data_IF_110932901791
#
_entry.id   IF_110932901791
#
_cell.length_a   1.000
_cell.length_b   1.000
_cell.length_c   1.000
_cell.angle_alpha   90.00
_cell.angle_beta   90.00
_cell.angle_gamma   90.00
#
_symmetry.space_group_name_H-M   'P 1'
#
loop_
_entity.id
_entity.type
_entity.pdbx_description
1 polymer ?
#
# COMPACT_ATOMS: atom_id res chain seq x y z
N UNK A 1 -28.28 -19.18 12.02
CA UNK A 1 -28.69 -17.35 11.82
C UNK A 1 -27.46 -16.61 12.20
N UNK A 2 -26.61 -16.39 11.30
CA UNK A 2 -25.37 -15.78 11.01
C UNK A 2 -25.43 -14.37 12.04
N UNK A 3 -24.50 -14.50 12.79
CA UNK A 3 -24.63 -13.08 13.78
C UNK A 3 -23.88 -12.64 13.06
N UNK A 4 -24.18 -10.97 12.84
CA UNK A 4 -24.06 -10.11 12.05
C UNK A 4 -22.68 -10.19 12.65
N UNK A 5 -21.24 -9.74 11.88
CA UNK A 5 -19.98 -8.73 12.91
C UNK A 5 -19.85 -7.92 13.45
N UNK A 6 -19.34 -7.59 14.84
CA UNK A 6 -19.59 -6.49 15.87
C UNK A 6 -18.89 -5.52 15.11
N UNK A 7 -19.58 -4.94 13.89
CA UNK A 7 -19.08 -3.90 13.04
C UNK A 7 -18.20 -3.07 13.66
N UNK A 8 -18.61 -1.98 14.87
CA UNK A 8 -18.28 -1.56 15.93
C UNK A 8 -16.96 -1.86 16.43
N UNK A 9 -16.76 -3.35 16.96
CA UNK A 9 -15.79 -4.05 17.50
C UNK A 9 -14.34 -3.78 16.06
N UNK A 10 -15.04 -4.18 15.08
CA UNK A 10 -13.95 -3.81 13.76
C UNK A 10 -13.46 -2.72 13.71
N UNK A 11 -14.18 -1.88 13.81
CA UNK A 11 -14.32 -0.33 13.31
C UNK A 11 -13.22 0.56 14.35
N UNK A 12 -13.33 0.20 15.62
CA UNK A 12 -12.76 0.94 16.15
C UNK A 12 -11.25 -0.38 16.36
N UNK A 13 -11.13 -1.68 16.42
CA UNK A 13 -10.19 -1.47 16.07
C UNK A 13 -9.25 -1.25 14.88
N UNK A 14 -10.15 -1.03 13.79
CA UNK A 14 -8.88 -0.64 12.53
C UNK A 14 -9.01 0.79 12.92
N UNK A 15 -9.39 1.74 13.53
CA UNK A 15 -8.90 2.96 14.55
C UNK A 15 -8.04 2.83 15.52
N UNK A 16 -7.60 1.83 16.00
CA UNK A 16 -6.43 1.69 16.73
C UNK A 16 -4.91 1.14 15.52
N UNK A 17 -5.41 0.39 14.77
CA UNK A 17 -4.28 -0.03 14.02
C UNK A 17 -3.76 1.50 12.94
N UNK A 18 -4.63 2.17 12.74
CA UNK A 18 -4.37 3.43 12.11
C UNK A 18 -3.21 4.24 12.83
N UNK A 19 -3.83 4.44 14.31
CA UNK A 19 -3.19 5.02 15.16
C UNK A 19 -1.96 4.42 15.59
N UNK A 20 -2.17 3.29 15.92
CA UNK A 20 -0.45 2.77 16.13
C UNK A 20 0.24 2.93 14.89
N UNK A 21 0.13 2.70 13.23
CA UNK A 21 0.89 2.97 12.39
C UNK A 21 1.80 4.69 12.57
N UNK A 22 0.82 5.29 12.52
CA UNK A 22 0.99 6.97 12.85
C UNK A 22 2.05 7.26 13.96
N UNK A 23 1.91 6.39 14.74
CA UNK A 23 2.55 6.77 15.81
C UNK A 23 3.84 6.23 15.73
N UNK A 24 3.90 5.23 15.37
CA UNK A 24 5.30 4.59 14.79
C UNK A 24 6.03 5.34 13.82
N UNK A 25 5.10 6.04 12.03
CA UNK A 25 5.30 7.10 11.55
C UNK A 25 6.00 8.09 12.51
N UNK A 26 5.62 8.57 13.15
CA UNK A 26 5.33 9.97 13.89
C UNK A 26 6.95 10.17 14.77
N UNK A 27 7.32 8.84 15.54
CA UNK A 27 8.10 8.77 16.28
C UNK A 27 9.78 7.99 15.65
N UNK A 28 9.52 7.98 14.43
CA UNK A 28 10.69 6.92 13.91
C UNK A 28 11.10 5.63 14.43
N UNK A 29 10.66 5.16 14.76
CA UNK A 29 10.18 3.72 15.72
C UNK A 29 10.21 2.17 15.22
N UNK A 30 9.74 2.82 13.34
CA UNK A 30 9.60 1.75 12.35
C UNK A 30 11.10 1.18 12.20
N UNK A 31 11.42 0.25 12.41
CA UNK A 31 12.25 -0.62 11.57
C UNK A 31 12.99 -0.99 10.62
N UNK A 32 12.75 0.13 9.70
CA UNK A 32 13.13 0.34 8.36
C UNK A 32 14.17 -0.78 8.03
N UNK A 33 15.66 -0.41 8.62
CA UNK A 33 16.55 -1.72 8.55
C UNK A 33 16.27 -3.11 8.21
N UNK A 34 14.83 -3.54 8.91
CA UNK A 34 14.62 -4.70 8.45
C UNK A 34 13.89 -4.96 7.47
N UNK A 35 13.35 -3.88 6.71
CA UNK A 35 12.89 -3.65 5.52
C UNK A 35 13.57 -4.30 4.51
N UNK A 36 12.85 -5.23 3.69
CA UNK A 36 13.24 -5.88 2.63
C UNK A 36 13.13 -4.77 1.28
N UNK A 37 14.36 -4.58 0.63
CA UNK A 37 14.28 -3.88 -0.73
C UNK A 37 13.54 -5.15 -1.87
N UNK A 38 12.76 -4.63 -2.68
CA UNK A 38 11.80 -5.47 -3.65
C UNK A 38 11.41 -4.71 -4.68
N UNK A 39 10.28 -5.16 -5.71
CA UNK A 39 9.76 -3.99 -6.79
C UNK A 39 8.20 -4.80 -6.15
N UNK A 40 7.27 -3.91 -6.14
CA UNK A 40 5.65 -4.22 -5.86
C UNK A 40 4.98 -5.28 -7.03
N UNK A 41 5.63 -5.30 -8.09
CA UNK A 41 5.85 -6.17 -9.04
C UNK A 41 5.87 -8.08 -9.10
N UNK A 42 7.27 -7.62 -8.55
CA UNK A 42 7.15 -9.47 -8.29
C UNK A 42 7.21 -9.30 -6.39
N UNK A 43 6.49 -8.77 -5.54
CA UNK A 43 5.75 -8.99 -4.20
C UNK A 43 4.56 -9.19 -4.69
N UNK A 44 3.84 -8.58 -5.90
CA UNK A 44 1.98 -8.86 -6.12
C UNK A 44 2.30 -10.24 -7.46
N UNK A 45 3.49 -10.96 -7.60
CA UNK A 45 3.28 -12.13 -8.41
C UNK A 45 3.62 -13.10 -7.27
N UNK A 46 3.97 -12.89 -6.45
CA UNK A 46 4.35 -14.22 -4.88
C UNK A 46 3.00 -13.76 -4.18
N UNK A 47 2.41 -12.82 -3.68
CA UNK A 47 1.59 -12.51 -2.64
C UNK A 47 0.56 -11.67 -3.29
N UNK A 48 -0.87 -11.58 -2.30
CA UNK A 48 -1.88 -11.06 -3.09
C UNK A 48 -2.16 -10.12 -1.92
N UNK A 49 -2.89 -8.72 -1.80
CA UNK A 49 -3.45 -7.66 -1.15
C UNK A 49 -4.92 -8.24 -1.39
N UNK A 50 -5.35 -8.84 -2.16
CA UNK A 50 -6.65 -9.29 -1.71
C UNK A 50 -7.27 -9.70 -0.64
N UNK A 51 -8.60 -9.01 0.20
CA UNK A 51 -9.57 -9.34 1.21
C UNK A 51 -8.67 -8.52 2.66
N UNK A 52 -7.58 -8.21 1.98
CA UNK A 52 -6.61 -7.04 2.96
C UNK A 52 -7.32 -6.04 3.55
N UNK A 53 -7.24 -5.46 4.94
CA UNK A 53 -7.70 -4.04 4.71
C UNK A 53 -6.55 -3.23 4.88
N UNK A 54 -7.43 -1.75 4.42
CA UNK A 54 -6.66 -0.09 3.93
C UNK A 54 -6.56 -0.07 5.02
N UNK A 55 -5.25 0.23 5.79
CA UNK A 55 -4.89 0.89 7.15
C UNK A 55 -4.80 2.15 6.24
N UNK A 56 -4.24 2.77 5.77
CA UNK A 56 -3.75 4.30 5.18
C UNK A 56 -2.53 4.56 4.30
N UNK A 57 -2.27 5.95 3.81
CA UNK A 57 -1.20 6.23 3.30
C UNK A 57 -0.82 7.41 3.78
N UNK A 58 0.07 7.41 4.08
CA UNK A 58 1.03 8.53 4.59
C UNK A 58 2.28 9.14 2.90
N UNK A 59 2.86 10.36 3.64
CA UNK A 59 3.02 11.46 1.87
C UNK A 59 3.92 11.87 2.15
N UNK A 60 5.36 11.95 1.91
CA UNK A 60 6.11 12.88 2.39
C UNK A 60 6.43 12.79 1.15
N UNK A 61 6.39 14.90 0.90
CA UNK A 61 6.62 14.93 -0.57
C UNK A 61 8.13 15.26 -0.91
N UNK A 62 8.41 15.61 0.36
CA UNK A 62 9.94 16.58 0.66
C UNK A 62 11.14 14.77 0.39
N UNK A 63 10.77 13.81 0.45
CA UNK A 63 11.79 12.67 0.70
C UNK A 63 11.04 11.90 -1.06
N UNK A 64 10.09 12.34 -1.42
CA UNK A 64 9.37 11.99 -2.35
C UNK A 64 8.88 10.39 -2.21
N UNK A 65 8.33 9.86 -0.99
CA UNK A 65 8.06 8.98 -0.78
C UNK A 65 6.79 8.77 -0.25
N UNK A 66 6.09 7.70 -0.51
CA UNK A 66 4.32 6.84 0.39
C UNK A 66 4.39 5.96 0.61
N UNK A 67 4.43 5.92 1.90
CA UNK A 67 4.18 4.68 2.97
C UNK A 67 2.99 4.20 2.91
N UNK A 68 2.26 2.84 2.55
CA UNK A 68 1.41 2.16 2.28
C UNK A 68 0.96 1.62 3.61
N UNK A 69 0.17 1.10 4.11
CA UNK A 69 -0.06 0.45 5.71
C UNK A 69 -1.31 -0.87 5.26
N UNK A 70 -1.46 -1.49 5.44
CA UNK A 70 -2.32 -2.96 5.67
C UNK A 70 -2.30 -3.69 6.30
N UNK A 71 -3.85 -4.23 6.61
CA UNK A 71 -3.53 -5.01 7.48
C UNK A 71 -3.60 -6.15 6.55
N UNK A 72 -2.53 -7.49 6.65
CA UNK A 72 -2.43 -8.31 5.31
C UNK A 72 -3.24 -9.44 5.58
N UNK A 73 -3.94 -10.06 4.97
CA UNK A 73 -4.20 -11.25 4.77
C UNK A 73 -3.55 -12.19 4.49
N UNK A 74 -3.13 -12.89 5.30
CA UNK A 74 -1.75 -14.02 4.93
C UNK A 74 -2.46 -15.58 4.61
N UNK A 75 -3.57 -15.71 4.72
CA UNK A 75 -4.82 -16.70 4.19
C UNK A 75 -4.05 -17.15 2.92
N UNK A 76 -3.90 -16.46 2.02
CA UNK A 76 -3.36 -16.45 0.51
C UNK A 76 -1.60 -16.85 0.37
N UNK A 77 -0.80 -16.72 2.05
CA UNK A 77 0.70 -16.46 1.48
C UNK A 77 0.88 -18.25 1.52
N UNK A 78 -0.15 -19.28 1.28
CA UNK A 78 0.17 -20.77 1.38
C UNK A 78 0.93 -20.93 2.33
N UNK A 79 1.04 -20.20 4.04
CA UNK A 79 1.86 -20.87 4.84
C UNK A 79 3.18 -20.04 5.05
N UNK A 80 3.85 -19.27 3.80
CA UNK A 80 5.22 -18.81 3.58
C UNK A 80 5.20 -17.70 4.93
N UNK A 81 4.68 -16.96 5.54
CA UNK A 81 4.33 -16.14 6.19
C UNK A 81 3.97 -17.03 7.58
N UNK A 82 5.18 -16.51 8.48
CA UNK A 82 4.99 -17.05 10.13
C UNK A 82 3.15 -16.78 10.55
N UNK A 83 2.30 -17.76 10.95
CA UNK A 83 1.17 -17.79 11.58
C UNK A 83 0.00 -17.63 10.71
N UNK A 84 -0.17 -17.95 9.21
CA UNK A 84 -0.88 -17.73 8.62
C UNK A 84 -2.49 -17.86 9.40
N UNK A 85 -3.36 -17.11 9.10
CA UNK A 85 -4.82 -17.13 9.97
C UNK A 85 -6.25 -16.59 9.13
N UNK A 86 -6.98 -17.60 9.65
CA UNK A 86 -8.13 -16.64 9.15
C UNK A 86 -8.98 -15.70 9.94
N UNK A 87 -8.28 -15.87 11.00
CA UNK A 87 -8.60 -14.78 12.29
C UNK A 87 -7.98 -13.35 11.89
N UNK A 88 -8.71 -13.04 11.08
CA UNK A 88 -8.50 -11.34 11.15
C UNK A 88 -7.89 -10.20 12.32
N UNK A 89 -8.18 -10.93 13.43
CA UNK A 89 -7.57 -10.28 14.54
C UNK A 89 -5.53 -10.14 14.77
N UNK A 90 -5.81 -11.68 14.06
CA UNK A 90 -3.74 -11.74 14.15
C UNK A 90 -3.34 -11.34 12.77
N UNK A 91 -4.03 -10.57 11.79
CA UNK A 91 -3.04 -10.25 10.58
C UNK A 91 -2.00 -9.52 10.72
N UNK A 92 -1.10 -9.46 10.44
CA UNK A 92 0.05 -8.99 10.54
C UNK A 92 0.13 -7.03 9.58
N UNK A 93 1.24 -6.35 9.85
CA UNK A 93 0.95 -5.28 9.39
C UNK A 93 1.20 -5.39 8.05
N UNK A 94 1.10 -4.95 7.04
CA UNK A 94 2.13 -4.76 6.04
C UNK A 94 2.54 -3.77 5.76
N UNK A 95 3.58 -3.10 5.46
CA UNK A 95 4.30 -1.78 5.48
C UNK A 95 4.90 -1.48 4.17
N UNK A 96 4.69 -1.00 2.69
CA UNK A 96 5.37 -0.84 1.61
C UNK A 96 5.64 1.12 1.36
N UNK A 97 7.10 0.70 1.45
CA UNK A 97 7.13 2.22 0.84
C UNK A 97 7.53 2.21 -0.09
N UNK A 98 6.91 3.17 -0.78
CA UNK A 98 7.36 3.66 -2.62
C UNK A 98 8.16 4.52 -2.31
N UNK A 99 9.45 4.25 -3.24
CA UNK A 99 10.43 5.07 -3.67
C UNK A 99 10.60 6.11 -4.37
N UNK A 100 10.90 7.31 -4.39
CA UNK A 100 10.48 8.45 -5.89
C UNK A 100 9.35 8.01 -6.38
N UNK A 101 7.95 8.48 -4.90
CA UNK A 101 6.40 8.83 -5.59
C UNK A 101 6.77 10.08 -6.55
N UNK A 102 6.23 9.75 -7.28
CA UNK A 102 6.04 11.30 -8.51
C UNK A 102 4.65 11.81 -8.39
N UNK A 103 3.64 10.93 -8.30
CA UNK A 103 2.05 11.49 -8.06
C UNK A 103 1.26 10.44 -7.42
N UNK A 104 0.04 10.40 -6.73
CA UNK A 104 -0.69 9.55 -6.56
C UNK A 104 -1.93 10.51 -6.73
N UNK A 105 -3.33 9.55 -6.46
CA UNK A 105 -4.78 9.72 -7.02
C UNK A 105 -5.32 9.20 -6.44
N UNK A 106 -6.47 9.53 -5.78
CA UNK A 106 -7.95 8.84 -5.66
C UNK A 106 -8.97 8.97 -6.70
N UNK A 107 -9.78 7.84 -7.14
CA UNK A 107 -10.86 7.95 -7.63
C UNK A 107 -11.63 7.26 -6.74
N UNK A 108 -13.27 7.88 -6.25
CA UNK A 108 -13.92 7.46 -5.61
C UNK A 108 -14.50 6.79 -6.39
N UNK A 109 -15.17 5.84 -5.88
CA UNK A 109 -16.15 5.05 -6.44
C UNK A 109 -17.63 5.31 -5.73
N UNK A 110 -18.84 5.93 -5.88
CA UNK A 110 -19.83 6.46 -5.81
C UNK A 110 -21.24 5.44 -4.89
N UNK A 111 -20.71 4.15 -4.69
CA UNK A 111 -21.72 2.88 -4.52
C UNK A 111 -21.52 2.69 -3.57
N UNK A 112 -20.65 2.55 -2.56
CA UNK A 112 -20.66 2.00 -0.93
C UNK A 112 -21.04 2.65 -0.19
N UNK A 113 -21.54 1.52 0.94
CA UNK A 113 -22.84 1.94 1.75
C UNK A 113 -22.59 1.58 3.49
N UNK A 114 -21.10 0.43 3.51
CA UNK A 114 -20.48 0.53 4.86
C UNK A 114 -19.61 0.78 5.58
N UNK A 115 -18.96 1.32 4.52
CA UNK A 115 -17.62 2.14 5.08
C UNK A 115 -16.55 0.82 5.06
N UNK A 116 -16.31 -0.04 4.66
CA UNK A 116 -15.43 -1.25 4.54
C UNK A 116 -14.18 -0.71 4.01
N UNK A 117 -12.84 -1.10 4.48
CA UNK A 117 -11.96 -1.01 3.63
C UNK A 117 -10.86 -2.36 3.30
N UNK A 118 -11.85 -2.97 2.80
CA UNK A 118 -11.45 -4.13 2.11
C UNK A 118 -10.64 -3.84 0.67
N UNK A 119 -9.66 -4.60 0.13
CA UNK A 119 -9.05 -4.42 -1.10
C UNK A 119 -9.30 -5.82 -1.91
N UNK A 120 -9.99 -5.16 -3.16
CA UNK A 120 -10.49 -6.12 -4.08
C UNK A 120 -9.15 -6.70 -4.55
N UNK A 121 -8.64 -5.69 -5.06
CA UNK A 121 -7.25 -5.61 -6.07
C UNK A 121 -6.44 -4.75 -5.94
N UNK A 122 -4.62 -5.62 -5.96
CA UNK A 122 -3.71 -4.60 -6.23
C UNK A 122 -2.98 -5.28 -7.83
N UNK A 123 -2.43 -3.99 -8.64
CA UNK A 123 -2.15 -4.34 -9.66
C UNK A 123 -0.70 -3.37 -9.50
N UNK A 124 0.40 -3.85 -10.39
CA UNK A 124 1.53 -3.11 -10.84
C UNK A 124 1.76 -3.27 -11.96
N UNK A 125 2.13 -2.23 -12.95
CA UNK A 125 2.44 -2.37 -14.32
C UNK A 125 3.38 -1.30 -14.84
N UNK A 126 4.72 -1.45 -15.80
CA UNK A 126 5.28 -0.64 -16.19
C UNK A 126 4.30 0.50 -16.93
N UNK A 127 4.79 1.91 -16.96
CA UNK A 127 3.98 2.50 -17.98
C UNK A 127 4.76 2.55 -19.31
N UNK A 128 3.56 2.87 -20.20
CA UNK A 128 3.89 2.44 -21.52
C UNK A 128 4.32 4.18 -22.08
N UNK A 129 5.35 3.83 -23.58
CA UNK A 129 5.39 5.16 -24.06
C UNK A 129 4.51 6.35 -24.09
N UNK A 130 3.08 5.84 -24.34
CA UNK A 130 1.97 6.53 -24.56
C UNK A 130 1.39 6.82 -23.71
N UNK A 131 1.52 6.65 -22.41
CA UNK A 131 1.40 7.21 -20.81
C UNK A 131 2.14 7.94 -20.28
N UNK A 132 3.62 7.95 -21.25
CA UNK A 132 4.36 8.65 -20.53
C UNK A 132 4.64 10.22 -21.29
N UNK A 133 4.16 10.25 -22.67
CA UNK A 133 3.66 11.14 -23.69
C UNK A 133 2.41 11.84 -22.43
N UNK A 134 1.52 10.96 -22.14
CA UNK A 134 0.41 12.08 -21.88
C UNK A 134 0.48 12.50 -20.50
N UNK A 135 1.24 11.95 -19.56
CA UNK A 135 1.65 12.60 -18.61
C UNK A 135 2.33 13.69 -18.87
N UNK A 136 3.42 13.70 -19.95
CA UNK A 136 3.83 14.67 -19.90
C UNK A 136 2.82 16.25 -20.49
N UNK A 137 2.46 16.07 -20.94
CA UNK A 137 0.97 16.49 -21.56
C UNK A 137 0.25 17.17 -20.47
N UNK A 138 0.01 16.62 -19.08
CA UNK A 138 -0.61 16.73 -18.08
C UNK A 138 0.11 17.21 -17.15
N UNK A 139 1.39 17.37 -16.92
CA UNK A 139 2.53 18.09 -16.53
C UNK A 139 2.70 19.53 -16.69
N UNK A 140 2.67 19.78 -18.19
CA UNK A 140 2.39 21.46 -18.85
C UNK A 140 1.33 21.82 -18.66
N UNK A 141 0.60 21.73 -17.81
CA UNK A 141 -1.00 22.34 -17.93
C UNK A 141 -1.69 22.46 -16.45
N UNK A 142 -0.79 22.42 -15.08
CA UNK A 142 -1.30 22.75 -13.69
C UNK A 142 -1.00 21.78 -12.90
N UNK A 143 -0.64 20.47 -13.32
CA UNK A 143 -0.52 19.39 -11.63
C UNK A 143 0.69 19.81 -10.84
N UNK A 144 0.14 20.10 -9.31
CA UNK A 144 1.35 19.69 -8.10
C UNK A 144 1.84 17.96 -8.15
N UNK A 145 3.42 18.72 -8.54
CA UNK A 145 3.92 17.74 -8.39
C UNK A 145 4.77 16.91 -7.30
N UNK A 146 4.80 15.86 -6.53
CA UNK A 146 5.39 15.57 -5.49
C UNK A 146 6.90 15.63 -5.75
N UNK A 147 7.55 15.77 -7.31
CA UNK A 147 8.96 15.35 -7.49
C UNK A 147 9.21 16.95 -8.08
N UNK A 148 10.50 17.25 -8.32
CA UNK A 148 10.93 18.58 -8.46
C UNK A 148 11.60 18.16 -9.98
N UNK A 149 10.72 17.94 -10.98
CA UNK A 149 10.93 18.29 -12.23
C UNK A 149 10.45 17.56 -13.26
N UNK A 150 10.42 16.77 -14.69
CA UNK A 150 9.88 15.86 -15.44
C UNK A 150 11.07 15.06 -15.87
N UNK A 151 12.16 14.51 -15.43
CA UNK A 151 13.72 14.19 -15.68
C UNK A 151 12.99 12.23 -15.21
N UNK A 152 12.39 12.28 -14.12
CA UNK A 152 11.40 11.24 -13.51
C UNK A 152 10.66 10.16 -14.77
N UNK A 153 10.29 11.10 -15.60
CA UNK A 153 9.36 10.48 -16.80
C UNK A 153 9.86 9.69 -18.03
N UNK A 154 11.22 9.83 -18.15
CA UNK A 154 12.25 8.92 -18.77
C UNK A 154 13.29 7.92 -18.01
N UNK A 155 12.71 7.57 -16.50
CA UNK A 155 13.22 6.68 -15.79
C UNK A 155 12.23 5.18 -16.27
N UNK A 156 13.48 4.30 -16.93
CA UNK A 156 13.14 3.01 -17.49
C UNK A 156 12.04 2.40 -16.10
N UNK A 157 12.92 2.52 -15.12
CA UNK A 157 11.79 1.99 -13.68
C UNK A 157 10.95 2.28 -12.99
N UNK A 158 9.75 3.73 -14.12
CA UNK A 158 9.12 3.94 -14.00
C UNK A 158 7.24 3.06 -13.65
N UNK A 159 6.79 2.81 -12.53
CA UNK A 159 5.76 2.33 -12.36
C UNK A 159 4.71 2.28 -12.54
N UNK A 160 3.15 1.79 -12.47
CA UNK A 160 1.74 2.46 -12.29
C UNK A 160 1.10 1.55 -11.33
N UNK A 161 1.00 2.02 -10.01
CA UNK A 161 0.41 0.86 -9.04
C UNK A 161 -1.12 1.32 -8.63
N UNK A 162 -1.87 0.55 -9.16
CA UNK A 162 -3.65 0.69 -8.97
C UNK A 162 -3.60 -0.19 -7.38
N UNK A 163 -4.66 -0.13 -6.50
CA UNK A 163 -4.82 -0.41 -5.10
C UNK A 163 -6.39 -0.22 -5.42
N UNK A 164 -7.24 -0.92 -5.81
CA UNK A 164 -8.59 -1.58 -5.46
C UNK A 164 -9.46 -1.72 -4.43
N UNK A 165 -10.06 -1.03 -3.56
CA UNK A 165 -10.75 -1.71 -2.65
C UNK A 165 -12.17 -0.87 -2.54
N UNK A 166 -13.29 -1.28 -1.60
CA UNK A 166 -14.87 -0.73 -1.61
C UNK A 166 -14.59 0.66 -1.68
N UNK A 167 -13.98 1.07 -0.70
CA UNK A 167 -13.62 2.81 -1.18
C UNK A 167 -13.64 3.40 -2.26
N UNK A 168 -13.38 2.82 -3.23
CA UNK A 168 -12.37 3.43 -4.36
C UNK A 168 -11.24 2.69 -4.57
N UNK A 169 -10.24 3.57 -5.25
CA UNK A 169 -9.12 2.98 -6.44
C UNK A 169 -8.00 3.87 -5.92
N UNK A 170 -6.80 3.66 -4.97
CA UNK A 170 -5.87 4.75 -5.50
C UNK A 170 -4.91 3.94 -6.33
N UNK A 171 -4.24 5.61 -6.49
CA UNK A 171 -3.16 5.30 -7.79
C UNK A 171 -1.77 5.75 -7.45
N UNK A 172 -0.54 5.04 -8.07
CA UNK A 172 0.54 5.78 -7.72
C UNK A 172 1.31 5.62 -8.84
N UNK A 173 2.02 6.32 -8.75
CA UNK A 173 3.16 6.69 -9.93
C UNK A 173 4.37 7.11 -9.53
N UNK A 174 5.26 5.50 -9.31
CA UNK A 174 6.78 5.77 -8.68
C UNK A 174 7.47 5.04 -9.07
N UNK A 175 8.86 4.81 -8.63
CA UNK A 175 9.97 4.08 -8.70
C UNK A 175 9.68 2.60 -8.57
N UNK A 176 9.86 1.67 -9.80
CA UNK A 176 9.65 0.21 -9.30
C UNK A 176 9.81 -0.16 -8.10
N UNK A 177 11.36 0.27 -7.26
CA UNK A 177 11.86 0.15 -6.33
C UNK A 177 11.02 0.15 -4.90
N UNK A 178 10.62 -0.77 -4.09
CA UNK A 178 10.01 -0.40 -2.89
C UNK A 178 10.73 -1.08 -1.74
N UNK A 179 10.55 -0.46 -0.53
CA UNK A 179 10.67 -1.67 0.54
C UNK A 179 9.74 -1.51 1.93
N UNK A 180 9.84 -3.44 1.55
CA UNK A 180 9.06 -3.75 2.30
C UNK A 180 8.88 -4.14 3.79
N UNK A 181 8.05 -4.23 4.56
CA UNK A 181 8.52 -4.25 6.09
C UNK A 181 6.92 -4.96 6.63
N UNK A 182 6.86 -6.11 7.09
CA UNK A 182 6.09 -6.74 8.01
C UNK A 182 6.11 -6.70 9.32
N UNK A 183 5.14 -6.52 10.07
CA UNK A 183 5.16 -6.17 11.90
C UNK A 183 3.96 -7.43 12.01
N UNK A 184 4.63 -8.39 13.06
CA UNK A 184 3.40 -9.03 14.01
C UNK A 184 2.26 -8.13 15.01
N UNK A 185 1.82 -8.54 15.67
CA UNK A 185 1.08 -7.90 16.38
C UNK A 185 1.95 -7.08 17.31
N UNK A 186 2.85 -7.95 18.09
CA UNK A 186 3.72 -6.96 19.20
C UNK A 186 4.39 -6.22 18.31
N UNK A 187 4.50 -5.19 16.96
CA UNK A 187 5.16 -4.42 16.65
C UNK A 187 6.13 -5.00 16.03
N UNK A 188 7.10 -6.35 15.99
CA UNK A 188 8.39 -6.90 15.58
C UNK A 188 8.09 -6.80 14.46
N UNK A 189 9.34 -7.19 13.59
CA UNK A 189 9.62 -7.19 12.23
C UNK A 189 9.05 -8.78 12.05
N UNK A 190 8.90 -9.35 10.95
CA UNK A 190 8.35 -10.85 10.25
C UNK A 190 8.41 -10.89 9.09
N UNK A 191 9.64 -12.06 8.82
CA UNK A 191 10.14 -12.02 7.20
C UNK A 191 9.33 -11.95 6.22
N UNK A 192 9.33 -11.90 5.30
CA UNK A 192 8.14 -12.24 4.09
C UNK A 192 8.82 -13.10 2.89
N UNK A 193 9.08 -14.19 3.10
CA UNK A 193 10.08 -15.36 2.16
C UNK A 193 9.69 -14.61 0.83
N UNK A 194 10.85 -14.84 0.03
CA UNK A 194 11.02 -15.46 -1.36
C UNK A 194 10.96 -13.17 -1.85
N UNK A 195 10.73 -12.65 -0.86
CA UNK A 195 10.95 -10.91 -1.51
C UNK A 195 11.95 -10.33 -1.14
#
# INVERSE_FOLDING_TARGET
MSQDPDWEALFERQMQKRRFVAELLLTSELHWEAARPDTLMHFLEQYTLHDSYWIGVWIDPLEEEAILAFEWDTFWAQGRVPDPTDQVISWPTLLIRLNKLVMYYYDKQDQFKDGSTYIGAAETQTITLEEREQLLTCFSGNLQLASSGTEFLFSEDLVHTTISGDMGRWHFLHNSQVDLLCLGEDGQPIPIPGV
#
